data_IF_159779907007
#
_entry.id   IF_159779907007
#
_cell.length_a   1.000
_cell.length_b   1.000
_cell.length_c   1.000
_cell.angle_alpha   90.00
_cell.angle_beta   90.00
_cell.angle_gamma   90.00
#
_symmetry.space_group_name_H-M   'P 1'
#
loop_
_entity.id
_entity.type
_entity.pdbx_description
1 polymer ?
#
# COMPACT_ATOMS: atom_id res chain seq x y z
N UNK A 1 24.79 -2.98 -0.85
CA UNK A 1 23.73 -3.78 -0.60
C UNK A 1 22.48 -2.98 -1.12
N UNK A 2 21.33 -4.11 -1.15
CA UNK A 2 20.39 -3.77 -2.15
C UNK A 2 19.36 -3.94 -0.78
N UNK A 3 18.15 -3.31 -0.66
CA UNK A 3 16.94 -3.59 0.01
C UNK A 3 16.06 -4.37 0.21
N UNK A 4 15.88 -5.47 -1.16
CA UNK A 4 15.12 -6.12 -1.01
C UNK A 4 15.89 -7.19 -1.07
N UNK A 5 15.01 -8.45 0.25
CA UNK A 5 15.81 -9.75 0.25
C UNK A 5 14.63 -10.57 0.21
N UNK A 6 15.21 -11.83 0.38
CA UNK A 6 14.24 -13.20 0.06
C UNK A 6 12.98 -13.09 0.96
N UNK A 7 13.27 -13.05 1.91
CA UNK A 7 12.12 -13.10 3.23
C UNK A 7 11.02 -11.77 2.99
N UNK A 8 10.95 -10.87 2.33
CA UNK A 8 10.24 -10.06 1.97
C UNK A 8 9.39 -10.56 0.78
N UNK A 9 10.20 -11.11 -0.17
CA UNK A 9 9.22 -11.28 -1.23
C UNK A 9 8.50 -12.83 -0.96
N UNK A 10 8.70 -13.74 0.14
CA UNK A 10 8.22 -14.51 0.55
C UNK A 10 6.74 -14.10 1.44
N UNK A 11 7.34 -12.93 2.32
CA UNK A 11 5.83 -12.46 3.01
C UNK A 11 5.02 -11.67 2.21
N UNK A 12 5.29 -10.97 0.67
CA UNK A 12 4.54 -10.66 -0.16
C UNK A 12 3.50 -11.72 -0.75
N UNK A 13 4.55 -12.64 -1.48
CA UNK A 13 3.53 -13.79 -2.02
C UNK A 13 2.86 -14.47 -1.03
N UNK A 14 3.03 -15.22 0.59
CA UNK A 14 1.84 -15.08 1.42
C UNK A 14 0.45 -14.52 1.50
N UNK A 15 0.97 -13.03 1.60
CA UNK A 15 -0.05 -11.73 1.99
C UNK A 15 -0.98 -12.43 0.36
N UNK A 16 -0.17 -12.45 -0.72
CA UNK A 16 -1.08 -12.11 -2.01
C UNK A 16 -2.24 -13.09 -2.03
N UNK A 17 -1.28 -14.64 -1.63
CA UNK A 17 -2.15 -15.87 -1.92
C UNK A 17 -3.64 -15.62 -0.63
N UNK A 18 -2.85 -15.25 0.72
CA UNK A 18 -4.01 -14.93 1.89
C UNK A 18 -5.06 -14.31 1.39
N UNK A 19 -5.10 -13.01 0.78
CA UNK A 19 -5.70 -12.37 0.56
C UNK A 19 -6.42 -12.62 -1.14
N UNK A 20 -6.30 -13.33 -1.38
CA UNK A 20 -6.49 -14.21 -2.73
C UNK A 20 -6.25 -12.67 -4.28
N UNK A 21 -5.00 -12.20 -4.28
CA UNK A 21 -4.86 -10.57 -4.24
C UNK A 21 -3.99 -11.64 -5.61
N UNK A 22 -3.61 -10.73 -6.96
CA UNK A 22 -2.53 -11.10 -7.73
C UNK A 22 -1.10 -11.12 -7.13
N UNK A 23 -0.55 -9.48 -6.39
CA UNK A 23 0.44 -9.02 -5.79
C UNK A 23 0.15 -8.43 -4.80
N UNK A 24 1.26 -8.20 -3.91
CA UNK A 24 1.15 -7.48 -2.80
C UNK A 24 2.99 -6.48 -2.52
N UNK A 25 3.04 -5.32 -2.64
CA UNK A 25 4.06 -4.63 -2.07
C UNK A 25 4.26 -4.59 -0.42
N UNK A 26 5.37 -4.41 0.14
CA UNK A 26 5.40 -4.07 1.74
C UNK A 26 6.22 -2.33 1.81
N UNK A 27 5.61 -1.75 2.89
CA UNK A 27 5.69 -0.94 3.56
C UNK A 27 6.33 -0.74 4.62
N UNK A 28 7.17 -0.03 5.56
CA UNK A 28 7.93 0.22 6.58
C UNK A 28 6.12 0.32 7.40
N UNK A 29 4.90 1.33 7.26
CA UNK A 29 3.68 1.24 7.95
C UNK A 29 2.75 1.76 7.22
N UNK A 30 1.59 0.67 7.30
CA UNK A 30 0.12 1.18 6.88
C UNK A 30 -0.38 2.75 6.63
N UNK A 31 0.82 3.48 7.31
CA UNK A 31 0.65 4.58 7.19
C UNK A 31 1.27 5.45 5.86
N UNK A 32 2.45 4.83 5.59
CA UNK A 32 3.36 5.31 4.64
C UNK A 32 3.08 4.57 3.64
N UNK A 33 2.33 3.27 3.38
CA UNK A 33 1.70 2.36 2.21
C UNK A 33 -0.24 3.03 2.09
N UNK A 34 -0.83 3.71 2.89
CA UNK A 34 -2.11 4.54 2.23
C UNK A 34 -1.28 5.76 1.04
N UNK A 35 -0.07 6.76 1.97
CA UNK A 35 0.06 7.80 1.33
C UNK A 35 0.88 7.63 -0.03
N UNK A 36 1.87 6.02 -0.42
CA UNK A 36 2.26 6.08 -1.12
C UNK A 36 1.14 5.81 -2.15
N UNK A 37 -0.11 5.05 -2.75
CA UNK A 37 -0.84 4.60 -2.57
C UNK A 37 -1.61 5.63 -3.51
N UNK A 38 -1.76 6.30 -2.70
CA UNK A 38 -2.42 8.05 -3.45
C UNK A 38 -1.48 8.79 -4.59
N UNK A 39 -0.60 8.97 -3.44
CA UNK A 39 0.76 9.81 -4.94
C UNK A 39 0.77 9.02 -5.82
N UNK A 40 0.98 7.84 -5.92
CA UNK A 40 1.16 7.24 -7.66
C UNK A 40 -0.17 7.50 -8.33
N UNK A 41 -1.33 7.22 -7.61
CA UNK A 41 -2.62 6.40 -8.92
C UNK A 41 -3.05 8.24 -8.75
N UNK A 42 -3.21 9.42 -8.53
CA UNK A 42 -3.96 10.24 -8.24
C UNK A 42 -3.34 11.61 -8.77
N UNK A 43 -3.72 12.33 -9.36
CA UNK A 43 -3.24 13.65 -10.21
C UNK A 43 -3.80 15.04 -9.71
N UNK A 44 -3.59 15.91 -10.04
CA UNK A 44 -4.78 17.35 -9.85
C UNK A 44 -5.79 17.38 -10.00
N UNK A 45 -6.07 16.67 -10.92
CA UNK A 45 -8.03 16.76 -11.88
C UNK A 45 -8.57 15.50 -11.39
N UNK A 46 -8.50 14.96 -10.46
CA UNK A 46 -9.00 13.79 -9.96
C UNK A 46 -9.69 14.74 -8.39
N UNK A 47 -10.57 13.60 -7.86
CA UNK A 47 -11.47 13.38 -7.12
C UNK A 47 -11.60 12.57 -6.16
N UNK A 48 -11.25 12.91 -4.92
CA UNK A 48 -11.50 11.18 -4.13
C UNK A 48 -12.37 11.75 -3.05
N UNK A 49 -13.79 10.61 -2.47
CA UNK A 49 -14.37 10.45 -2.09
C UNK A 49 -14.08 9.66 -0.69
N UNK A 50 -13.66 10.32 0.57
CA UNK A 50 -13.48 9.89 1.64
C UNK A 50 -14.68 10.13 2.78
N UNK A 51 -14.29 9.22 3.69
CA UNK A 51 -15.41 9.11 5.05
C UNK A 51 -14.53 9.70 6.02
N UNK A 52 -15.89 10.54 6.57
CA UNK A 52 -15.22 11.38 7.77
C UNK A 52 -14.47 11.17 8.60
N UNK A 53 -15.34 9.65 8.93
CA UNK A 53 -14.49 9.33 10.09
C UNK A 53 -13.08 8.36 9.77
N UNK A 54 -12.46 8.45 8.57
CA UNK A 54 -11.11 7.45 8.09
C UNK A 54 -10.01 8.15 8.77
N UNK A 55 -8.74 6.94 9.14
CA UNK A 55 -8.09 6.69 9.48
C UNK A 55 -7.32 7.96 8.96
N UNK A 56 -6.15 8.78 9.90
CA UNK A 56 -5.70 9.61 9.73
C UNK A 56 -4.32 9.79 8.33
N UNK A 57 -3.87 8.04 8.16
CA UNK A 57 -3.12 8.06 6.87
C UNK A 57 -3.84 8.46 5.73
N UNK A 58 -5.06 7.71 5.57
CA UNK A 58 -5.92 8.51 4.50
C UNK A 58 -6.45 9.59 3.84
N UNK A 59 -6.13 10.57 4.91
CA UNK A 59 -6.54 12.17 5.07
C UNK A 59 -5.51 13.18 4.21
#
# INVERSE_FOLDING_TARGET
ICGTQEEHKQLEARISDFLGMEDTILYSSCFDANGGLFETLMGEEDAIISDALNHASII
#
